data_IF_895252502029
#
_entry.id   IF_895252502029
#
_cell.length_a   1.000
_cell.length_b   1.000
_cell.length_c   1.000
_cell.angle_alpha   90.00
_cell.angle_beta   90.00
_cell.angle_gamma   90.00
#
_symmetry.space_group_name_H-M   'P 1'
#
loop_
_entity.id
_entity.type
_entity.pdbx_description
1 polymer ?
#
# COMPACT_ATOMS: atom_id res chain seq x y z
N UNK A 1 80.72 55.91 7.18
CA UNK A 1 80.01 57.21 7.31
C UNK A 1 78.12 56.63 7.24
N UNK A 2 77.54 57.17 8.32
CA UNK A 2 75.73 57.38 8.79
C UNK A 2 74.56 56.41 7.52
N UNK A 3 74.07 55.95 8.64
CA UNK A 3 72.99 56.04 8.94
C UNK A 3 71.59 55.97 7.91
N UNK A 4 70.68 55.27 8.27
CA UNK A 4 69.49 55.71 9.55
C UNK A 4 68.84 54.04 9.28
N UNK A 5 68.32 54.06 10.33
CA UNK A 5 67.17 52.78 10.41
C UNK A 5 65.81 53.05 10.71
N UNK A 6 64.81 53.10 10.00
CA UNK A 6 63.22 53.24 10.00
C UNK A 6 62.66 51.80 10.17
N UNK A 7 61.79 52.09 11.41
CA UNK A 7 60.68 51.26 12.16
C UNK A 7 59.89 51.38 11.17
N UNK A 8 58.67 50.24 10.93
CA UNK A 8 57.15 50.30 10.22
C UNK A 8 57.03 48.87 11.34
N UNK A 9 56.28 49.39 11.94
CA UNK A 9 55.05 48.74 12.93
C UNK A 9 54.33 48.63 11.76
N UNK A 10 54.14 46.79 11.40
CA UNK A 10 52.68 46.52 10.55
C UNK A 10 52.05 45.58 11.21
N UNK A 11 50.69 46.76 11.91
CA UNK A 11 49.57 45.93 12.99
C UNK A 11 48.98 44.88 11.59
N UNK A 12 49.61 43.51 12.16
CA UNK A 12 48.36 42.32 11.66
C UNK A 12 46.89 41.78 12.06
N UNK A 13 46.51 42.51 11.35
CA UNK A 13 44.88 42.44 11.59
C UNK A 13 44.36 40.30 11.65
N UNK A 14 44.74 39.80 12.37
CA UNK A 14 43.77 38.55 12.79
C UNK A 14 42.41 38.40 12.29
N UNK A 15 42.04 38.19 11.15
CA UNK A 15 41.17 37.61 10.85
C UNK A 15 40.43 35.81 11.66
N UNK A 16 40.07 36.30 12.50
CA UNK A 16 39.41 34.90 12.80
C UNK A 16 37.78 34.77 12.14
N UNK A 17 38.22 33.86 10.60
CA UNK A 17 37.26 33.47 9.98
C UNK A 17 36.45 32.39 10.80
N UNK A 18 35.35 32.90 11.36
CA UNK A 18 34.05 31.88 11.61
C UNK A 18 33.53 30.83 10.66
N UNK A 19 34.17 29.72 10.68
CA UNK A 19 34.10 28.63 9.68
C UNK A 19 32.36 28.18 10.74
N UNK A 20 31.44 28.52 10.42
CA UNK A 20 30.34 28.68 10.23
C UNK A 20 29.80 27.08 9.85
N UNK A 21 30.03 26.15 9.84
CA UNK A 21 29.99 24.67 9.76
C UNK A 21 28.33 24.82 9.44
N UNK A 22 27.85 24.60 8.06
CA UNK A 22 26.53 24.82 7.92
C UNK A 22 26.13 22.76 8.18
N UNK A 23 25.69 22.32 9.33
CA UNK A 23 25.58 21.03 9.50
C UNK A 23 24.44 20.70 8.72
N UNK A 24 24.71 19.93 7.23
CA UNK A 24 23.80 19.32 6.49
C UNK A 24 22.97 18.49 7.08
N UNK A 25 21.86 18.73 7.66
CA UNK A 25 21.03 18.57 8.01
C UNK A 25 20.31 17.60 7.37
N UNK A 26 21.32 16.33 7.23
CA UNK A 26 20.66 14.83 6.12
C UNK A 26 19.22 14.46 7.08
N UNK A 27 18.11 14.24 6.31
CA UNK A 27 17.00 13.88 6.63
C UNK A 27 16.80 12.93 7.05
N UNK A 28 16.89 12.43 8.49
CA UNK A 28 16.75 10.91 9.16
C UNK A 28 15.41 10.27 8.63
N UNK A 29 15.43 8.98 7.85
CA UNK A 29 14.16 8.41 7.96
C UNK A 29 13.82 7.47 9.02
N UNK A 30 12.42 8.09 9.26
CA UNK A 30 11.95 7.79 10.99
C UNK A 30 11.18 6.57 10.61
N UNK A 31 10.60 5.97 9.38
CA UNK A 31 9.57 5.20 9.23
C UNK A 31 10.03 4.23 8.03
N UNK A 32 9.96 3.23 7.51
CA UNK A 32 10.33 2.68 6.48
C UNK A 32 9.46 1.67 5.97
N UNK A 33 9.05 1.38 5.23
CA UNK A 33 7.95 0.50 5.16
C UNK A 33 7.91 0.25 3.12
N UNK A 34 7.28 -1.25 2.60
CA UNK A 34 6.96 -1.47 1.82
C UNK A 34 5.81 -1.99 1.21
N UNK A 35 5.37 -1.50 0.13
CA UNK A 35 3.63 -2.03 -0.13
C UNK A 35 3.58 -2.55 -1.81
N UNK A 36 2.78 -3.55 -1.68
CA UNK A 36 2.26 -4.31 -2.92
C UNK A 36 1.15 -5.13 -2.74
N UNK A 37 0.32 -4.96 -3.85
CA UNK A 37 -0.81 -6.42 -3.88
C UNK A 37 -0.55 -7.60 -4.79
N UNK A 38 -1.68 -8.28 -5.09
CA UNK A 38 -2.37 -8.89 -6.59
C UNK A 38 -0.75 -9.53 -6.30
N UNK A 39 -0.98 -11.08 -5.61
CA UNK A 39 0.47 -11.79 -6.12
C UNK A 39 -0.17 -13.06 -6.41
N UNK A 40 -1.56 -13.62 -6.68
CA UNK A 40 -2.12 -14.47 -7.24
C UNK A 40 -2.07 -14.91 -8.60
N UNK A 41 -2.27 -15.93 -9.07
CA UNK A 41 -2.76 -16.18 -10.40
C UNK A 41 -3.86 -16.90 -10.77
N UNK A 42 -4.19 -16.53 -12.29
CA UNK A 42 -5.39 -16.75 -12.77
C UNK A 42 -5.01 -18.41 -13.12
N UNK A 43 -5.85 -19.63 -12.91
CA UNK A 43 -6.01 -20.94 -13.29
C UNK A 43 -5.92 -20.41 -15.09
N UNK A 44 -5.00 -20.84 -15.73
CA UNK A 44 -5.06 -20.81 -16.96
C UNK A 44 -4.59 -22.11 -17.28
N UNK A 45 -5.31 -23.20 -17.91
CA UNK A 45 -5.00 -24.44 -18.60
C UNK A 45 -3.64 -24.30 -19.55
N UNK A 46 -2.54 -25.25 -19.19
CA UNK A 46 -1.97 -25.16 -20.24
C UNK A 46 -0.60 -24.11 -20.01
N UNK A 47 -1.12 -23.10 -19.46
CA UNK A 47 0.23 -21.63 -19.04
C UNK A 47 0.80 -21.67 -17.62
N UNK A 48 0.28 -22.78 -16.54
CA UNK A 48 0.65 -23.20 -15.45
C UNK A 48 1.89 -23.51 -14.89
N UNK A 49 2.38 -23.87 -14.19
CA UNK A 49 3.06 -24.96 -13.95
C UNK A 49 2.01 -26.01 -12.53
N UNK A 50 2.30 -27.24 -12.62
CA UNK A 50 2.26 -28.05 -11.20
C UNK A 50 1.45 -27.42 -10.38
N UNK A 51 2.50 -26.43 -9.92
CA UNK A 51 2.62 -25.93 -8.58
C UNK A 51 2.03 -24.80 -8.31
N UNK A 52 2.07 -24.08 -9.31
CA UNK A 52 1.29 -22.92 -9.71
C UNK A 52 -0.60 -23.15 -9.56
N UNK A 53 -0.67 -24.42 -10.72
CA UNK A 53 -2.03 -24.66 -10.27
C UNK A 53 -2.82 -25.16 -9.15
N UNK A 54 -1.90 -25.75 -8.02
CA UNK A 54 -2.05 -26.46 -7.23
C UNK A 54 -2.34 -25.11 -6.05
N UNK A 55 -1.21 -24.04 -6.52
CA UNK A 55 -1.91 -22.66 -5.07
C UNK A 55 -2.04 -21.56 -5.90
N UNK A 56 -2.13 -21.57 -6.95
CA UNK A 56 -3.10 -20.23 -7.80
C UNK A 56 -1.97 -19.02 -7.29
N UNK A 57 -0.60 -19.01 -7.05
CA UNK A 57 0.55 -18.11 -6.88
C UNK A 57 1.19 -18.14 -7.51
N UNK A 58 1.98 -16.85 -8.74
CA UNK A 58 2.57 -16.37 -9.01
C UNK A 58 4.24 -16.60 -8.25
N UNK A 59 4.94 -17.78 -7.54
CA UNK A 59 5.59 -17.80 -6.74
C UNK A 59 7.05 -16.94 -7.01
N UNK A 60 7.39 -17.21 -8.66
CA UNK A 60 8.59 -16.53 -8.83
C UNK A 60 8.34 -15.05 -8.88
N UNK A 61 7.37 -14.68 -9.26
CA UNK A 61 7.47 -13.28 -8.93
C UNK A 61 7.36 -12.81 -7.82
N UNK A 62 6.34 -13.13 -6.97
CA UNK A 62 6.23 -12.85 -5.31
C UNK A 62 7.31 -13.18 -4.71
N UNK A 63 8.56 -14.70 -4.77
CA UNK A 63 9.74 -14.86 -4.31
C UNK A 63 10.47 -13.85 -4.85
N UNK A 64 10.70 -13.39 -5.93
CA UNK A 64 11.78 -12.30 -6.25
C UNK A 64 11.55 -11.02 -5.46
N UNK A 65 10.28 -10.74 -5.20
CA UNK A 65 9.88 -9.37 -4.36
C UNK A 65 10.24 -8.97 -3.43
N UNK A 66 9.94 -10.08 -2.75
CA UNK A 66 10.50 -10.39 -0.76
C UNK A 66 11.86 -10.55 -0.97
N UNK A 67 12.74 -11.15 -1.70
CA UNK A 67 14.13 -11.22 -1.52
C UNK A 67 14.77 -9.60 -1.69
N UNK A 68 13.99 -9.07 -2.81
CA UNK A 68 14.50 -7.81 -3.36
C UNK A 68 14.08 -6.74 -2.15
N UNK A 69 12.70 -6.56 -1.11
CA UNK A 69 12.43 -5.71 -0.43
C UNK A 69 13.02 -6.12 0.72
N UNK A 70 13.10 -7.34 1.36
CA UNK A 70 14.28 -7.82 2.31
C UNK A 70 15.63 -7.19 2.36
N UNK A 71 16.19 -6.93 1.28
CA UNK A 71 17.81 -6.10 1.23
C UNK A 71 17.95 -4.69 1.54
N UNK A 72 16.36 -3.98 1.40
CA UNK A 72 16.05 -2.65 2.01
C UNK A 72 15.84 -2.80 3.35
N UNK A 73 15.59 -3.70 3.71
CA UNK A 73 14.76 -3.62 4.97
C UNK A 73 13.87 -3.31 6.05
N UNK A 74 12.72 -3.17 5.16
CA UNK A 74 11.69 -2.25 5.51
C UNK A 74 10.91 -2.77 7.30
N UNK A 75 10.56 -1.79 7.55
CA UNK A 75 10.00 -2.45 8.72
C UNK A 75 8.87 -2.83 9.22
N UNK A 76 8.12 -2.34 7.79
CA UNK A 76 6.86 -3.14 7.58
C UNK A 76 6.38 -3.54 5.90
N UNK A 77 5.76 -4.74 5.76
CA UNK A 77 5.04 -4.24 4.66
C UNK A 77 3.77 -4.34 4.44
N UNK A 78 3.13 -3.85 3.77
CA UNK A 78 1.80 -3.21 3.47
C UNK A 78 0.97 -4.25 2.54
N UNK A 79 0.27 -5.23 2.66
CA UNK A 79 0.05 -6.30 1.03
C UNK A 79 -1.35 -5.91 1.16
N UNK A 80 -1.61 -5.43 -0.19
CA UNK A 80 -3.12 -4.40 -0.27
C UNK A 80 -4.35 -5.52 -1.11
N UNK A 81 -4.17 -6.36 -0.41
CA UNK A 81 -5.28 -7.51 -0.83
C UNK A 81 -4.91 -8.48 -2.21
N UNK A 82 -5.46 -9.72 -2.36
CA UNK A 82 -5.32 -10.24 -3.61
C UNK A 82 -4.19 -11.33 -3.06
N UNK A 83 -4.27 -11.77 -1.95
CA UNK A 83 -2.81 -12.32 -1.67
C UNK A 83 -2.98 -13.55 -1.97
N UNK A 84 -4.22 -13.99 -2.25
CA UNK A 84 -4.59 -15.79 -2.57
C UNK A 84 -6.20 -16.03 -3.91
N UNK A 85 -5.68 -16.77 -4.94
CA UNK A 85 -7.11 -16.47 -5.62
C UNK A 85 -8.36 -16.78 -4.88
N UNK A 86 -8.34 -16.95 -3.88
CA UNK A 86 -9.88 -17.44 -3.66
C UNK A 86 -11.05 -17.59 -4.01
N UNK A 87 -11.74 -16.77 -4.15
CA UNK A 87 -13.71 -16.89 -5.00
C UNK A 87 -13.72 -18.10 -4.64
N UNK A 88 -13.90 -18.87 -3.53
CA UNK A 88 -14.43 -19.91 -3.29
C UNK A 88 -15.37 -20.09 -1.77
N UNK A 89 -15.87 -21.03 -1.74
CA UNK A 89 -16.28 -21.15 -0.03
C UNK A 89 -16.01 -22.30 0.41
N UNK A 90 -15.12 -22.97 0.10
CA UNK A 90 -14.01 -24.17 0.13
C UNK A 90 -13.36 -23.99 1.53
N UNK A 91 -13.80 -24.03 2.18
CA UNK A 91 -12.99 -23.13 3.73
C UNK A 91 -11.36 -24.25 3.61
N UNK A 92 -11.45 -25.93 3.01
CA UNK A 92 -10.28 -26.51 3.20
C UNK A 92 -9.68 -26.06 2.05
N UNK A 93 -9.50 -25.17 0.61
CA UNK A 93 -9.07 -24.54 -0.13
C UNK A 93 -8.78 -23.32 -0.25
N UNK A 94 -9.50 -22.43 0.58
CA UNK A 94 -8.19 -20.74 1.01
C UNK A 94 -7.63 -21.35 2.54
N UNK A 95 -8.24 -22.34 3.42
CA UNK A 95 -6.71 -22.67 4.48
C UNK A 95 -5.64 -22.75 3.70
N UNK A 96 -5.69 -23.88 2.42
CA UNK A 96 -4.07 -24.03 2.00
C UNK A 96 -3.72 -23.04 1.38
N UNK A 97 -4.29 -22.13 0.69
CA UNK A 97 -3.58 -20.65 -0.13
C UNK A 97 -3.29 -19.56 0.78
N UNK A 98 -3.83 -19.59 1.90
CA UNK A 98 -3.63 -18.79 2.95
C UNK A 98 -2.55 -19.46 3.59
N UNK A 99 -2.31 -20.56 3.68
CA UNK A 99 -0.84 -21.45 4.43
C UNK A 99 0.38 -21.28 3.33
N UNK A 100 0.12 -21.31 1.99
CA UNK A 100 0.93 -21.12 0.88
C UNK A 100 1.32 -19.89 1.22
N UNK A 101 0.65 -18.45 0.88
CA UNK A 101 1.20 -17.40 0.81
C UNK A 101 1.79 -16.65 1.98
N UNK A 102 1.31 -17.26 3.19
CA UNK A 102 2.05 -17.13 4.43
C UNK A 102 3.10 -17.03 4.59
N UNK A 103 3.76 -18.94 3.98
CA UNK A 103 4.94 -19.38 3.72
C UNK A 103 6.00 -18.52 2.98
N UNK A 104 5.28 -17.93 1.96
CA UNK A 104 6.13 -17.10 1.28
C UNK A 104 6.67 -15.73 2.04
N UNK A 105 5.81 -15.30 2.81
CA UNK A 105 6.30 -13.81 3.37
C UNK A 105 6.55 -14.25 5.00
N UNK A 106 6.88 -15.80 5.29
CA UNK A 106 7.31 -15.73 6.68
C UNK A 106 8.93 -15.51 6.68
N UNK A 107 9.94 -15.35 5.59
CA UNK A 107 10.89 -15.10 5.46
C UNK A 107 11.22 -13.59 5.73
N UNK A 108 10.58 -12.55 4.91
CA UNK A 108 10.34 -10.78 5.48
C UNK A 108 10.36 -10.97 7.00
N UNK A 109 9.04 -11.52 7.58
CA UNK A 109 8.87 -11.64 9.23
C UNK A 109 10.23 -11.90 10.03
N UNK A 110 10.56 -13.44 9.83
CA UNK A 110 12.00 -13.74 10.67
C UNK A 110 13.43 -12.72 10.21
N UNK A 111 12.73 -11.69 9.39
CA UNK A 111 14.50 -11.16 9.28
C UNK A 111 13.80 -9.27 9.54
N UNK A 112 12.79 -9.24 10.48
CA UNK A 112 12.09 -7.89 11.06
C UNK A 112 11.33 -7.12 10.79
N UNK A 113 11.10 -8.00 9.40
CA UNK A 113 9.95 -7.01 8.80
C UNK A 113 8.03 -7.54 9.18
N UNK A 114 7.67 -6.34 10.05
CA UNK A 114 6.10 -6.53 10.19
C UNK A 114 5.50 -6.78 8.98
N UNK A 115 4.54 -8.34 8.99
CA UNK A 115 3.61 -7.77 7.54
C UNK A 115 2.32 -7.67 7.75
N UNK A 116 1.52 -6.51 7.20
CA UNK A 116 0.16 -6.21 7.59
C UNK A 116 -0.62 -6.02 6.30
N UNK A 117 -1.65 -7.54 6.64
CA UNK A 117 -2.06 -7.38 5.29
C UNK A 117 -3.44 -6.56 5.29
N UNK A 118 -3.76 -6.52 4.13
CA UNK A 118 -5.17 -5.93 3.53
C UNK A 118 -6.38 -6.80 2.80
N UNK A 119 -7.52 -6.88 3.40
CA UNK A 119 -8.43 -8.12 2.60
C UNK A 119 -8.65 -7.49 1.19
N UNK A 120 -8.37 -8.47 0.57
CA UNK A 120 -9.01 -7.91 -0.87
C UNK A 120 -10.22 -8.94 -1.43
N UNK A 121 -10.93 -8.52 -2.60
CA UNK A 121 -12.28 -9.02 -3.02
C UNK A 121 -11.70 -10.70 -3.14
N UNK A 122 -10.48 -11.20 -3.70
CA UNK A 122 -10.63 -12.66 -3.86
C UNK A 122 -10.54 -13.29 -2.39
N UNK A 123 -9.98 -12.95 -1.25
CA UNK A 123 -10.60 -13.70 0.19
C UNK A 123 -11.74 -13.23 0.75
N UNK A 124 -12.49 -12.17 -0.30
CA UNK A 124 -13.50 -12.23 0.92
C UNK A 124 -14.45 -12.77 -0.06
N UNK A 125 -14.83 -12.18 -1.36
CA UNK A 125 -16.10 -12.79 -2.19
C UNK A 125 -16.13 -14.19 -2.65
N UNK A 126 -16.83 -14.91 -3.06
CA UNK A 126 -17.55 -16.29 -3.34
C UNK A 126 -17.49 -16.34 -5.50
N UNK A 127 -17.35 -16.69 -5.93
CA UNK A 127 -17.62 -16.87 -7.71
C UNK A 127 -18.58 -17.58 -7.91
N UNK A 128 -19.88 -17.63 -8.14
CA UNK A 128 -20.95 -18.73 -9.08
C UNK A 128 -21.47 -18.17 -10.20
N UNK A 129 -22.57 -19.07 -10.69
CA UNK A 129 -22.94 -19.08 -11.97
C UNK A 129 -24.66 -18.38 -12.00
N UNK A 130 -24.69 -17.28 -12.26
CA UNK A 130 -26.27 -17.74 -12.02
C UNK A 130 -27.08 -18.48 -13.04
N UNK A 131 -28.52 -18.42 -13.48
CA UNK A 131 -29.17 -19.35 -13.46
C UNK A 131 -28.75 -19.41 -15.04
N UNK A 132 -28.47 -17.96 -15.50
CA UNK A 132 -28.24 -17.74 -17.30
C UNK A 132 -26.88 -17.38 -17.25
N UNK A 133 -25.89 -18.61 -16.40
CA UNK A 133 -24.33 -19.27 -16.66
C UNK A 133 -23.60 -18.07 -16.46
N UNK A 134 -23.97 -16.89 -16.48
CA UNK A 134 -23.42 -15.13 -16.25
C UNK A 134 -22.44 -15.48 -15.06
N UNK A 135 -21.18 -14.88 -14.67
CA UNK A 135 -20.07 -14.52 -13.70
C UNK A 135 -21.07 -14.25 -12.30
N UNK A 136 -20.96 -14.45 -11.12
CA UNK A 136 -21.69 -13.78 -10.18
C UNK A 136 -20.54 -13.56 -8.88
N UNK A 137 -20.38 -12.81 -8.22
CA UNK A 137 -19.26 -12.27 -7.46
C UNK A 137 -20.17 -12.03 -5.86
N UNK A 138 -19.98 -12.50 -4.69
CA UNK A 138 -20.40 -12.01 -3.90
C UNK A 138 -19.53 -11.64 -2.76
N UNK A 139 -19.35 -10.51 -2.05
CA UNK A 139 -18.96 -11.02 -0.64
C UNK A 139 -20.04 -11.92 0.24
N UNK A 140 -19.00 -12.97 1.29
CA UNK A 140 -19.46 -13.48 2.25
C UNK A 140 -18.89 -13.42 3.76
N UNK A 141 -19.97 -13.64 4.27
CA UNK A 141 -19.66 -13.58 5.88
C UNK A 141 -18.81 -14.88 6.34
N UNK A 142 -18.83 -15.74 5.83
CA UNK A 142 -17.99 -17.44 5.60
C UNK A 142 -16.66 -16.65 5.20
N UNK A 143 -16.37 -15.99 4.40
CA UNK A 143 -15.32 -15.68 3.19
C UNK A 143 -14.33 -14.80 4.37
N UNK A 144 -15.22 -13.56 4.88
CA UNK A 144 -14.23 -12.81 6.07
C UNK A 144 -14.31 -13.52 7.65
N UNK A 145 -15.27 -14.54 7.83
CA UNK A 145 -14.63 -15.58 8.81
C UNK A 145 -13.27 -16.33 8.39
N UNK A 146 -13.06 -16.72 7.26
CA UNK A 146 -12.13 -17.58 7.03
C UNK A 146 -10.90 -16.48 6.85
N UNK A 147 -10.74 -15.39 6.69
CA UNK A 147 -10.03 -14.32 6.55
C UNK A 147 -9.32 -14.22 8.11
N UNK A 148 -10.24 -13.91 9.54
CA UNK A 148 -10.11 -13.94 10.55
C UNK A 148 -9.25 -14.75 11.02
N UNK A 149 -10.07 -15.95 10.86
CA UNK A 149 -9.10 -17.72 11.54
C UNK A 149 -7.85 -17.44 10.34
N UNK A 150 -7.50 -17.50 9.24
CA UNK A 150 -5.96 -17.59 8.66
C UNK A 150 -4.84 -16.14 8.56
N UNK A 151 -5.54 -15.27 8.99
CA UNK A 151 -4.86 -13.91 8.81
C UNK A 151 -4.71 -13.11 10.26
N UNK A 152 -5.95 -13.57 11.29
CA UNK A 152 -6.01 -12.99 12.78
C UNK A 152 -4.89 -12.44 13.20
N UNK A 153 -3.91 -13.42 13.60
CA UNK A 153 -2.46 -13.40 14.20
C UNK A 153 -1.03 -12.76 13.70
N UNK A 154 -1.33 -12.36 12.05
CA UNK A 154 -1.12 -10.97 11.73
C UNK A 154 -1.53 -9.82 12.01
N UNK A 155 -2.96 -9.78 12.29
CA UNK A 155 -3.74 -8.73 12.58
C UNK A 155 -3.16 -8.17 13.24
N UNK A 156 -2.46 -6.78 13.60
CA UNK A 156 -1.87 -6.23 14.55
C UNK A 156 -1.44 -6.56 15.53
N UNK A 157 -0.45 -6.55 16.42
CA UNK A 157 0.25 -6.88 17.57
C UNK A 157 1.25 -6.16 18.16
N UNK A 158 0.34 -5.26 18.87
CA UNK A 158 1.66 -4.54 19.60
C UNK A 158 3.28 -4.75 20.06
N UNK A 159 3.27 -5.66 20.91
CA UNK A 159 4.13 -6.76 21.38
C UNK A 159 5.11 -7.07 20.12
N UNK A 160 4.48 -7.95 19.16
CA UNK A 160 5.49 -7.94 18.31
C UNK A 160 6.02 -7.02 17.56
N UNK A 161 5.08 -6.14 16.94
CA UNK A 161 5.34 -4.91 16.11
C UNK A 161 6.87 -4.41 17.16
N UNK A 162 6.75 -4.37 17.83
CA UNK A 162 7.80 -3.66 19.25
C UNK A 162 9.04 -4.42 18.91
N UNK A 163 8.69 -5.15 18.93
CA UNK A 163 9.81 -6.83 18.94
C UNK A 163 10.83 -6.33 17.77
N UNK A 164 9.61 -6.43 16.23
CA UNK A 164 10.17 -6.62 15.28
C UNK A 164 10.87 -4.95 14.56
N UNK A 165 10.20 -4.28 14.97
CA UNK A 165 10.29 -2.33 14.12
C UNK A 165 11.53 -1.80 15.36
N UNK A 166 11.34 -1.80 16.54
CA UNK A 166 11.98 -1.50 17.57
C UNK A 166 11.67 -0.26 17.67
N UNK A 167 9.92 0.22 17.44
CA UNK A 167 9.23 1.41 16.97
C UNK A 167 8.21 1.24 18.01
N UNK A 168 7.52 1.96 19.05
CA UNK A 168 6.51 1.73 20.09
C UNK A 168 4.80 2.26 18.83
N UNK A 169 3.90 1.10 19.15
CA UNK A 169 2.56 2.07 18.18
C UNK A 169 1.55 1.96 19.22
N UNK A 170 1.16 2.55 18.84
CA UNK A 170 -0.14 3.18 19.86
C UNK A 170 -1.71 3.54 19.42
N UNK A 171 -2.44 3.45 19.95
CA UNK A 171 -3.87 3.70 19.51
C UNK A 171 -4.68 2.18 18.83
N UNK A 172 -4.35 1.34 19.05
CA UNK A 172 -4.53 -0.02 18.49
C UNK A 172 -5.71 -0.26 19.56
N UNK A 173 -6.49 -1.28 18.80
CA UNK A 173 -7.47 -1.86 19.59
C UNK A 173 -8.54 -2.81 18.42
N UNK A 174 -8.83 -4.02 19.21
CA UNK A 174 -9.40 -4.74 17.86
C UNK A 174 -10.78 -4.02 17.99
N UNK A 175 -11.46 -3.28 18.89
CA UNK A 175 -12.78 -2.82 19.17
C UNK A 175 -12.90 -1.40 18.00
N UNK A 176 -11.67 -0.90 17.66
CA UNK A 176 -11.59 0.28 17.02
C UNK A 176 -11.82 0.12 15.79
N UNK A 177 -12.54 -0.70 15.14
CA UNK A 177 -13.21 -1.02 13.53
C UNK A 177 -14.56 -0.42 13.02
N UNK A 178 -15.39 -0.36 11.97
CA UNK A 178 -16.60 0.09 11.65
C UNK A 178 -17.52 -0.82 11.91
N UNK A 179 -18.69 0.11 12.49
CA UNK A 179 -20.06 -0.53 13.13
C UNK A 179 -20.55 -0.98 12.01
N UNK A 180 -21.41 -2.07 12.40
CA UNK A 180 -22.81 -2.82 11.48
C UNK A 180 -23.39 -1.68 11.42
N UNK A 181 -24.86 -0.99 10.64
CA UNK A 181 -25.31 -0.37 10.32
C UNK A 181 -24.93 0.96 10.11
N UNK A 182 -23.76 1.59 10.19
CA UNK A 182 -22.85 2.78 9.55
C UNK A 182 -22.37 2.44 8.31
N UNK A 183 -22.25 3.42 7.14
CA UNK A 183 -21.74 3.22 5.78
C UNK A 183 -22.28 2.22 5.06
N UNK A 184 -23.68 1.74 5.61
CA UNK A 184 -23.51 -0.02 4.37
C UNK A 184 -23.59 -0.71 5.04
N UNK A 185 -22.08 -0.90 6.17
CA UNK A 185 -21.51 -2.18 6.54
C UNK A 185 -22.77 -3.06 7.49
N UNK A 186 -22.85 -4.26 6.63
CA UNK A 186 -24.00 -5.24 7.86
C UNK A 186 -23.10 -6.11 8.20
N UNK A 187 -21.89 -6.24 8.52
CA UNK A 187 -21.39 -7.33 8.90
C UNK A 187 -20.05 -6.83 10.37
N UNK A 188 -19.73 -7.46 10.99
CA UNK A 188 -18.40 -7.02 12.12
C UNK A 188 -16.96 -6.75 10.85
N UNK A 189 -16.50 -6.15 11.15
CA UNK A 189 -15.45 -5.39 10.44
C UNK A 189 -14.15 -5.96 11.47
N UNK A 190 -14.08 -6.11 13.23
CA UNK A 190 -12.91 -6.67 13.25
C UNK A 190 -11.92 -7.48 12.56
N UNK A 191 -10.96 -6.89 12.67
CA UNK A 191 -9.81 -7.78 11.86
C UNK A 191 -10.08 -7.84 10.64
N UNK A 192 -10.75 -6.83 9.70
CA UNK A 192 -10.56 -6.61 8.35
C UNK A 192 -10.63 -5.12 7.86
N UNK A 193 -10.68 -4.41 9.01
CA UNK A 193 -10.66 -2.71 8.99
C UNK A 193 -9.91 -2.51 10.42
N UNK A 194 -8.96 -1.91 10.27
CA UNK A 194 -8.53 -1.01 11.74
C UNK A 194 -7.13 -0.22 11.75
N UNK A 195 -7.00 0.45 12.45
CA UNK A 195 -5.93 1.37 12.35
C UNK A 195 -4.66 1.45 13.84
N UNK A 196 -3.82 2.04 13.23
CA UNK A 196 -3.24 2.24 14.71
C UNK A 196 -1.64 3.48 14.21
N UNK A 197 -1.24 4.21 15.64
CA UNK A 197 -0.28 5.10 15.25
C UNK A 197 1.30 4.55 15.65
N UNK A 198 1.67 5.36 14.78
CA UNK A 198 3.50 4.96 15.03
C UNK A 198 4.28 6.59 14.95
N UNK A 199 4.42 6.51 16.34
CA UNK A 199 4.79 8.44 16.72
C UNK A 199 3.28 9.14 15.83
N UNK A 200 4.22 10.17 15.13
CA UNK A 200 3.19 11.38 14.54
C UNK A 200 2.40 10.53 12.87
N UNK A 201 2.67 9.20 12.50
CA UNK A 201 1.96 8.65 11.48
C UNK A 201 0.72 7.95 12.19
N UNK A 202 -0.36 8.12 11.05
CA UNK A 202 -1.36 7.41 11.47
C UNK A 202 -1.44 6.27 10.01
N UNK A 203 -1.71 4.84 10.47
CA UNK A 203 -2.13 3.85 9.52
C UNK A 203 -3.78 3.32 9.79
N UNK A 204 -4.34 3.18 8.38
CA UNK A 204 -5.70 2.91 8.57
C UNK A 204 -5.75 1.57 7.37
N UNK A 205 -5.79 0.39 7.85
CA UNK A 205 -6.35 -0.58 6.66
C UNK A 205 -7.97 -0.59 7.12
N UNK A 206 -8.64 -0.56 5.48
CA UNK A 206 -9.89 -1.20 5.17
C UNK A 206 -10.51 -2.23 4.42
N UNK A 207 -11.24 -2.92 4.30
CA UNK A 207 -11.97 -3.54 3.64
C UNK A 207 -12.77 -3.04 2.98
N UNK A 208 -12.07 -3.03 1.64
CA UNK A 208 -13.10 -2.62 0.35
C UNK A 208 -14.54 -3.26 0.52
N UNK A 209 -14.27 -4.89 0.64
CA UNK A 209 -15.48 -5.38 0.48
C UNK A 209 -16.25 -6.13 0.75
N UNK A 210 -16.65 -5.13 2.34
CA UNK A 210 -17.22 -6.07 3.14
C UNK A 210 -19.13 -6.94 2.48
N UNK A 211 -19.10 -7.55 3.19
CA UNK A 211 -19.91 -8.88 3.28
C UNK A 211 -21.34 -7.95 3.15
N UNK A 212 -22.15 -8.45 1.42
CA UNK A 212 -23.38 -7.05 1.31
C UNK A 212 -22.81 -5.64 0.56
N UNK A 213 -22.23 -5.30 0.61
CA UNK A 213 -21.82 -4.09 0.13
C UNK A 213 -20.18 -3.69 -0.47
N UNK A 214 -20.24 -4.66 -1.63
CA UNK A 214 -18.94 -4.10 -2.03
C UNK A 214 -19.13 -2.59 -2.90
N UNK A 215 -17.29 -2.76 -2.93
CA UNK A 215 -16.75 -1.02 -3.43
C UNK A 215 -17.20 -0.17 -2.87
N UNK A 216 -17.10 -0.33 -1.35
CA UNK A 216 -17.59 0.46 -0.41
C UNK A 216 -16.25 0.96 0.45
N UNK A 217 -16.44 1.75 1.26
CA UNK A 217 -15.15 2.50 2.46
C UNK A 217 -16.12 2.66 3.32
N UNK A 218 -15.48 2.71 4.64
CA UNK A 218 -16.23 2.78 6.28
C UNK A 218 -15.37 4.17 6.52
N UNK A 219 -16.40 5.40 5.42
CA UNK A 219 -16.04 7.08 5.76
C UNK A 219 -16.38 7.29 7.03
N UNK A 220 -17.26 7.24 7.97
CA UNK A 220 -17.78 7.88 9.19
C UNK A 220 -16.78 6.98 10.22
N UNK A 221 -16.36 5.73 9.94
CA UNK A 221 -15.42 4.95 11.24
C UNK A 221 -13.92 6.17 10.72
N UNK A 222 -13.67 5.86 9.45
CA UNK A 222 -12.51 6.48 9.08
C UNK A 222 -12.43 8.24 9.65
N UNK A 223 -13.33 9.20 9.75
CA UNK A 223 -13.20 10.39 9.86
C UNK A 223 -13.23 10.42 11.26
N UNK A 224 -13.76 9.62 12.01
CA UNK A 224 -13.66 9.66 13.82
C UNK A 224 -12.27 9.52 14.40
N UNK A 225 -12.13 8.02 13.71
CA UNK A 225 -10.65 7.80 13.60
C UNK A 225 -9.32 8.58 13.14
N UNK A 226 -9.65 9.46 11.89
CA UNK A 226 -8.67 10.41 11.75
C UNK A 226 -8.81 10.70 12.72
N UNK A 227 -10.23 11.98 13.65
CA UNK A 227 -10.03 13.11 14.04
C UNK A 227 -8.97 12.76 15.05
N UNK A 228 -9.34 11.73 15.79
CA UNK A 228 -9.00 11.05 17.23
C UNK A 228 -7.13 10.97 17.24
N UNK A 229 -6.90 10.49 15.92
CA UNK A 229 -4.98 10.16 15.41
C UNK A 229 -4.84 12.15 15.27
N UNK A 230 -5.42 12.76 15.22
CA UNK A 230 -4.73 13.95 14.93
C UNK A 230 -5.05 15.01 16.12
N UNK A 231 -5.59 14.13 17.29
CA UNK A 231 -5.96 14.94 18.51
C UNK A 231 -4.87 14.40 19.41
N UNK A 232 -4.11 12.99 18.97
CA UNK A 232 -3.09 12.42 19.47
C UNK A 232 -1.46 12.67 19.26
N UNK A 233 -1.96 13.87 17.83
CA UNK A 233 -0.59 14.53 17.38
C UNK A 233 -0.20 13.76 15.88
N UNK A 234 -0.96 12.78 15.47
CA UNK A 234 -0.56 12.52 14.26
C UNK A 234 -0.49 13.62 12.98
N UNK A 235 0.01 13.50 11.76
CA UNK A 235 0.06 14.55 10.89
C UNK A 235 0.62 13.97 9.65
N UNK A 236 0.76 12.63 9.88
CA UNK A 236 0.68 12.07 8.27
C UNK A 236 0.04 11.11 8.48
N UNK A 237 -0.91 10.73 7.54
CA UNK A 237 -2.06 9.84 7.21
C UNK A 237 -1.51 9.01 6.09
N UNK A 238 -1.77 7.38 6.31
CA UNK A 238 -2.07 6.75 5.16
C UNK A 238 -3.28 5.51 5.26
N UNK A 239 -3.52 5.36 3.98
CA UNK A 239 -4.48 4.32 4.14
C UNK A 239 -4.19 3.08 3.12
N UNK A 240 -4.89 1.89 3.32
CA UNK A 240 -4.87 0.96 2.50
C UNK A 240 -5.72 0.20 2.60
N UNK A 241 -6.01 0.09 1.41
CA UNK A 241 -7.52 -0.36 0.80
C UNK A 241 -7.37 -1.81 -0.01
N UNK A 242 -8.37 -2.11 -0.89
CA UNK A 242 -7.96 -3.33 -2.19
C UNK A 242 -7.93 -2.19 -3.11
N UNK A 243 -9.40 -2.15 -3.33
CA UNK A 243 -10.05 -1.24 -4.49
C UNK A 243 -9.83 0.44 -4.21
N UNK A 244 -9.18 0.66 -5.78
CA UNK A 244 -9.39 2.41 -6.22
C UNK A 244 -10.42 2.96 -5.71
N UNK A 245 -9.94 4.10 -5.60
CA UNK A 245 -10.82 5.63 -5.50
C UNK A 245 -11.40 5.64 -6.75
N UNK A 246 -9.89 5.80 -7.59
CA UNK A 246 -10.34 6.37 -9.35
C UNK A 246 -9.66 5.09 -9.94
N UNK A 247 -10.42 4.63 -11.24
CA UNK A 247 -10.04 3.54 -11.72
C UNK A 247 -8.96 4.40 -13.42
N UNK A 248 -7.71 3.84 -12.86
CA UNK A 248 -6.62 3.76 -14.07
C UNK A 248 -7.01 3.61 -15.67
N UNK A 249 -7.38 4.73 -16.22
CA UNK A 249 -7.16 4.47 -17.69
C UNK A 249 -6.31 5.01 -18.80
N UNK A 250 -5.58 4.04 -19.15
CA UNK A 250 -4.25 5.08 -20.18
C UNK A 250 -4.58 5.40 -21.12
N UNK A 251 -3.58 6.65 -21.36
CA UNK A 251 -4.13 7.85 -22.10
C UNK A 251 -4.22 7.75 -23.99
N UNK A 252 -3.69 5.83 -23.81
CA UNK A 252 -4.08 5.90 -25.47
C UNK A 252 -5.68 4.75 -25.31
N UNK A 253 -5.97 4.66 -24.48
CA UNK A 253 -7.83 4.38 -24.25
C UNK A 253 -8.54 5.61 -24.10
N UNK A 254 -8.44 6.27 -23.07
CA UNK A 254 -8.99 7.69 -22.83
C UNK A 254 -9.47 8.17 -24.51
N UNK A 255 -8.06 8.46 -25.91
CA UNK A 255 -7.98 8.86 -26.49
C UNK A 255 -9.22 8.32 -27.77
N UNK A 256 -9.47 6.78 -27.30
CA UNK A 256 -10.39 5.88 -27.86
C UNK A 256 -11.66 6.13 -27.80
N UNK A 257 -11.36 6.73 -26.23
CA UNK A 257 -12.92 7.11 -25.65
C UNK A 257 -13.55 6.12 -25.06
N UNK A 258 -12.81 5.12 -24.12
CA UNK A 258 -12.96 4.10 -23.44
C UNK A 258 -12.87 4.57 -22.21
N UNK A 259 -13.98 4.22 -21.54
CA UNK A 259 -14.21 4.90 -20.42
C UNK A 259 -14.32 3.15 -19.72
N UNK A 260 -13.57 3.39 -18.09
CA UNK A 260 -13.65 1.96 -17.09
C UNK A 260 -13.80 2.54 -15.78
N UNK A 261 -14.44 2.05 -14.93
CA UNK A 261 -15.01 1.91 -13.74
C UNK A 261 -15.39 0.86 -12.75
N UNK A 262 -14.17 0.81 -11.99
CA UNK A 262 -13.95 -0.36 -10.97
C UNK A 262 -14.02 0.29 -9.40
N UNK A 263 -13.64 -0.69 -8.85
CA UNK A 263 -13.95 -0.92 -7.11
C UNK A 263 -15.01 0.41 -6.49
N UNK A 264 -14.29 1.78 -6.03
CA UNK A 264 -14.77 2.54 -5.79
C UNK A 264 -15.79 3.17 -6.62
N UNK A 265 -14.61 3.46 -7.62
CA UNK A 265 -15.01 4.72 -8.86
C UNK A 265 -16.29 3.99 -9.47
N UNK A 266 -16.78 3.06 -9.22
CA UNK A 266 -18.01 1.98 -9.59
C UNK A 266 -19.30 2.75 -8.73
N UNK A 267 -19.08 3.78 -7.40
CA UNK A 267 -19.80 3.99 -6.30
C UNK A 267 -19.66 5.61 -6.34
N UNK A 268 -19.93 6.12 -7.31
CA UNK A 268 -19.22 7.33 -7.10
C UNK A 268 -19.87 8.81 -6.08
N UNK A 269 -20.80 8.34 -5.24
CA UNK A 269 -21.12 8.76 -3.54
C UNK A 269 -19.96 8.69 -3.14
N UNK A 270 -20.23 6.92 -2.51
CA UNK A 270 -19.07 6.49 -2.14
C UNK A 270 -17.38 6.95 -2.07
N UNK A 271 -17.02 6.61 -3.39
CA UNK A 271 -15.82 7.38 -4.07
C UNK A 271 -15.46 8.67 -3.43
N UNK A 272 -16.69 9.99 -3.57
CA UNK A 272 -16.60 10.77 -3.53
C UNK A 272 -16.63 11.70 -1.71
N UNK A 273 -17.15 10.90 -1.10
CA UNK A 273 -17.20 11.04 0.04
C UNK A 273 -16.19 10.59 1.20
N UNK A 274 -15.52 9.06 0.74
CA UNK A 274 -14.06 9.23 1.02
C UNK A 274 -13.08 9.60 0.88
N UNK A 275 -13.06 10.36 -0.54
CA UNK A 275 -11.91 11.36 -1.32
C UNK A 275 -12.05 12.39 -0.39
N UNK A 276 -13.28 13.26 -0.25
CA UNK A 276 -12.80 14.17 0.69
C UNK A 276 -12.55 14.44 1.77
N UNK A 277 -12.73 13.24 2.53
CA UNK A 277 -12.03 12.45 4.12
C UNK A 277 -10.64 12.96 3.52
N UNK A 278 -10.09 12.00 1.99
CA UNK A 278 -8.39 11.42 2.12
C UNK A 278 -8.02 13.00 1.66
N UNK A 279 -8.39 14.21 1.09
CA UNK A 279 -7.96 15.15 0.59
C UNK A 279 -7.72 15.87 2.17
N UNK A 280 -9.05 16.29 2.87
CA UNK A 280 -8.66 16.78 3.95
C UNK A 280 -7.93 16.82 5.10
N UNK A 281 -7.30 15.62 5.17
CA UNK A 281 -6.01 15.09 5.98
C UNK A 281 -4.55 14.68 5.16
N UNK A 282 -4.97 15.40 3.68
CA UNK A 282 -3.88 15.12 2.67
C UNK A 282 -3.35 13.71 3.25
N UNK A 283 -4.42 12.30 2.89
CA UNK A 283 -3.48 11.11 3.43
C UNK A 283 -3.21 10.61 2.04
N UNK A 284 -2.18 9.69 2.32
CA UNK A 284 -1.72 8.87 0.83
C UNK A 284 -2.33 7.46 1.35
N UNK A 285 -3.41 7.24 -0.15
CA UNK A 285 -4.01 6.11 -0.24
C UNK A 285 -3.53 4.87 -0.96
N UNK A 286 -3.06 3.89 -0.34
CA UNK A 286 -2.52 2.61 -1.42
C UNK A 286 -3.50 1.51 -1.41
N UNK A 287 -3.16 1.28 -3.05
CA UNK A 287 -4.46 -0.19 -3.27
C UNK A 287 -3.55 -1.13 -3.91
N UNK A 288 -4.36 -2.04 -4.18
CA UNK A 288 -4.19 -2.84 -5.43
C UNK A 288 -5.24 -3.15 -6.36
N UNK A 289 -5.94 -4.44 -6.58
CA UNK A 289 -6.91 -4.21 -7.61
C UNK A 289 -6.91 -4.34 -8.96
N UNK A 290 -6.28 -2.82 -9.52
CA UNK A 290 -6.26 -3.39 -10.75
C UNK A 290 -4.69 -3.59 -10.94
N UNK A 291 -4.20 -4.33 -11.63
CA UNK A 291 -2.78 -5.33 -11.89
C UNK A 291 -1.93 -4.26 -12.51
N UNK A 292 -1.68 -3.29 -12.25
CA UNK A 292 -0.51 -2.17 -12.87
C UNK A 292 -0.14 -0.85 -11.41
N UNK A 293 0.71 -0.52 -11.98
CA UNK A 293 1.46 0.57 -11.36
C UNK A 293 0.78 1.90 -11.90
N UNK A 294 0.32 2.88 -10.75
CA UNK A 294 0.02 4.10 -11.25
C UNK A 294 0.01 4.92 -9.95
N UNK A 295 0.34 6.11 -10.20
CA UNK A 295 0.07 7.14 -9.13
C UNK A 295 0.03 8.69 -9.42
N UNK A 296 -1.57 9.06 -8.67
CA UNK A 296 -1.98 10.24 -8.88
C UNK A 296 -2.46 11.08 -8.02
N UNK A 297 -2.75 12.45 -8.06
CA UNK A 297 -3.45 12.97 -7.05
C UNK A 297 -4.29 13.54 -7.84
N UNK A 298 -5.79 12.46 -7.81
CA UNK A 298 -7.25 12.26 -8.53
C UNK A 298 -7.44 13.90 -9.10
N UNK A 299 -8.05 14.72 -7.59
CA UNK A 299 -8.23 16.45 -7.52
C UNK A 299 -7.31 17.58 -7.89
N UNK A 300 -6.13 16.86 -8.72
CA UNK A 300 -5.36 17.67 -8.62
C UNK A 300 -5.58 19.54 -9.22
N UNK A 301 -6.17 19.54 -10.54
CA UNK A 301 -7.00 20.35 -11.19
C UNK A 301 -7.87 21.00 -10.67
N UNK A 302 -8.46 21.02 -9.87
CA UNK A 302 -9.05 21.74 -8.63
C UNK A 302 -8.42 22.07 -6.97
N UNK A 303 -7.33 21.83 -6.76
CA UNK A 303 -6.45 22.00 -5.68
C UNK A 303 -6.26 20.78 -4.87
N UNK A 304 -6.58 19.97 -5.30
CA UNK A 304 -6.31 18.59 -4.37
C UNK A 304 -4.96 18.04 -4.49
N UNK A 305 -4.52 17.50 -2.79
CA UNK A 305 -3.14 17.71 -3.05
C UNK A 305 -2.71 15.69 -2.31
N UNK A 306 -3.57 15.17 -2.13
CA UNK A 306 -3.85 13.68 -1.66
C UNK A 306 -3.10 12.93 -3.03
N UNK A 307 -2.82 12.00 -2.85
CA UNK A 307 -2.74 10.64 -3.87
C UNK A 307 -2.94 9.49 -3.56
N UNK A 308 -3.36 8.77 -4.42
CA UNK A 308 -3.99 7.41 -4.65
C UNK A 308 -2.68 6.77 -5.77
N UNK A 309 -2.07 5.91 -4.84
CA UNK A 309 -0.90 4.88 -5.38
C UNK A 309 -1.96 3.47 -5.82
N UNK A 310 -1.67 2.84 -7.04
CA UNK A 310 -1.88 1.47 -7.25
C UNK A 310 -0.81 0.93 -7.09
N UNK A 311 -0.23 -0.03 -6.64
CA UNK A 311 0.81 -1.20 -6.54
C UNK A 311 0.19 -2.65 -6.42
N UNK A 312 -0.62 -2.71 -7.52
CA UNK A 312 -1.71 -4.18 -7.57
C UNK A 312 -0.71 -4.99 -8.68
N UNK A 313 0.78 -4.93 -9.25
CA UNK A 313 1.00 -6.05 -10.04
C UNK A 313 2.19 -6.96 -8.91
N UNK A 314 1.59 -7.41 -8.20
CA UNK A 314 2.81 -8.45 -7.40
C UNK A 314 2.30 -10.00 -7.73
N UNK A 315 2.14 -10.00 -8.88
CA UNK A 315 2.39 -11.27 -9.91
C UNK A 315 1.24 -11.75 -10.43
N UNK A 316 0.24 -10.67 -10.30
CA UNK A 316 -1.39 -11.56 -11.78
C UNK A 316 -1.03 -10.46 -12.54
N UNK A 317 -1.52 -11.39 -13.55
CA UNK A 317 -1.52 -11.01 -14.59
C UNK A 317 -2.36 -9.74 -15.07
N UNK A 318 -1.09 -8.58 -16.08
CA UNK A 318 -1.61 -7.31 -15.71
C UNK A 318 -2.97 -6.97 -16.19
N UNK A 319 -3.56 -6.15 -16.11
CA UNK A 319 -4.55 -5.02 -16.09
C UNK A 319 -4.79 -4.60 -17.41
N UNK A 320 -3.72 -4.17 -18.18
CA UNK A 320 -3.42 -3.24 -19.57
C UNK A 320 -3.47 -4.34 -20.46
N UNK A 321 -3.69 -4.20 -21.55
CA UNK A 321 -3.79 -5.28 -22.62
C UNK A 321 -2.22 -4.43 -23.43
N UNK A 322 -1.65 -5.74 -23.93
CA UNK A 322 -0.38 -5.18 -24.99
C UNK A 322 -0.92 -4.28 -26.14
N UNK A 323 -0.45 -3.09 -26.70
CA UNK A 323 -1.05 -2.22 -27.04
C UNK A 323 -1.72 -1.35 -26.52
N UNK A 324 -2.25 -1.61 -25.64
CA UNK A 324 -3.27 -0.52 -24.92
C UNK A 324 -2.78 0.51 -24.06
N UNK A 325 -1.52 0.72 -23.85
CA UNK A 325 -0.79 1.50 -23.38
C UNK A 325 0.80 1.73 -23.91
N UNK A 326 0.94 2.86 -24.20
CA UNK A 326 2.81 3.64 -24.59
C UNK A 326 3.47 3.02 -23.42
N UNK A 327 2.98 3.06 -22.03
CA UNK A 327 3.98 3.82 -20.64
C UNK A 327 4.48 2.01 -20.73
N UNK A 328 5.56 1.93 -20.85
CA UNK A 328 6.05 0.29 -20.76
C UNK A 328 6.33 0.02 -19.37
N UNK A 329 5.93 0.58 -18.25
CA UNK A 329 5.76 0.34 -17.05
C UNK A 329 4.23 -0.10 -16.12
N UNK A 330 3.19 -0.22 -17.27
CA UNK A 330 2.31 -0.89 -17.14
C UNK A 330 2.39 -2.41 -17.14
N UNK A 331 3.32 -2.77 -17.80
CA UNK A 331 3.51 -4.32 -17.87
C UNK A 331 4.78 -4.97 -16.93
N UNK A 332 4.91 -3.87 -16.02
CA UNK A 332 6.17 -4.34 -14.84
C UNK A 332 5.17 -5.06 -13.44
N UNK A 333 6.11 -5.97 -13.23
CA UNK A 333 5.46 -6.40 -11.64
C UNK A 333 6.82 -5.41 -10.79
N UNK A 334 5.81 -5.03 -9.95
CA UNK A 334 6.04 -3.70 -9.04
C UNK A 334 5.98 -3.51 -8.02
N UNK A 335 6.41 -3.16 -6.69
CA UNK A 335 6.21 -2.26 -5.45
C UNK A 335 6.69 -1.19 -5.18
N UNK A 336 6.39 -0.33 -3.79
CA UNK A 336 6.72 1.01 -3.70
C UNK A 336 7.53 0.72 -2.38
N UNK A 337 8.98 1.32 -2.21
CA UNK A 337 9.52 1.36 -0.98
C UNK A 337 9.01 3.34 -0.64
N UNK A 338 8.85 3.04 0.97
CA UNK A 338 7.93 4.50 1.18
C UNK A 338 8.72 4.70 2.49
N UNK A 339 9.71 5.95 2.58
CA UNK A 339 10.36 6.50 3.69
C UNK A 339 9.37 8.03 4.06
N UNK A 340 9.13 7.76 6.00
CA UNK A 340 8.56 8.93 5.91
C UNK A 340 10.34 9.35 7.01
N UNK A 341 10.19 11.05 6.73
CA UNK A 341 11.63 11.31 6.76
C UNK A 341 11.47 12.39 8.37
N UNK A 342 12.42 12.59 8.52
CA UNK A 342 11.90 13.75 10.45
C UNK A 342 11.69 15.26 10.12
N UNK A 343 11.74 15.33 8.81
CA UNK A 343 10.62 16.71 8.68
C UNK A 343 9.00 16.19 8.21
N UNK A 344 8.70 15.04 8.40
CA UNK A 344 7.30 14.25 7.54
C UNK A 344 7.36 14.48 6.36
N UNK A 345 8.42 14.65 5.42
CA UNK A 345 8.42 14.82 3.80
C UNK A 345 8.15 13.15 3.86
N UNK A 346 7.28 12.66 2.64
CA UNK A 346 7.28 11.21 2.65
C UNK A 346 7.70 10.91 1.70
N UNK A 347 8.91 10.69 0.85
CA UNK A 347 9.58 9.85 0.19
C UNK A 347 8.89 8.28 -0.90
N UNK A 348 8.50 8.18 -1.86
CA UNK A 348 8.06 7.01 -2.23
C UNK A 348 9.11 7.10 -3.59
N UNK A 349 9.35 5.78 -3.34
CA UNK A 349 10.84 5.16 -4.65
C UNK A 349 9.84 3.61 -5.43
N UNK A 350 9.22 3.77 -6.78
CA UNK A 350 8.70 2.67 -7.10
C UNK A 350 9.71 1.74 -8.04
N UNK A 351 10.18 0.42 -7.55
CA UNK A 351 10.56 -0.40 -8.12
C UNK A 351 10.38 -1.51 -8.82
N UNK A 352 10.52 -2.23 -9.82
CA UNK A 352 10.36 -2.98 -10.62
C UNK A 352 10.78 -3.66 -11.60
N UNK A 353 10.59 -4.89 -12.41
CA UNK A 353 11.13 -5.82 -13.39
C UNK A 353 9.99 -6.08 -14.25
N UNK A 354 10.52 -5.89 -15.80
CA UNK A 354 9.44 -6.86 -16.73
C UNK A 354 8.66 -8.42 -16.56
N UNK A 355 7.96 -8.72 -17.32
CA UNK A 355 7.71 -10.11 -17.48
C UNK A 355 9.18 -11.38 -18.32
N UNK A 356 10.15 -10.17 -18.65
CA UNK A 356 11.26 -11.83 -18.93
C UNK A 356 12.15 -11.96 -17.63
N UNK A 357 11.70 -11.05 -16.62
CA UNK A 357 12.74 -10.92 -15.41
C UNK A 357 13.71 -10.52 -15.40
N UNK A 358 13.82 -9.69 -16.49
CA UNK A 358 15.18 -8.56 -16.67
C UNK A 358 15.32 -7.78 -15.44
N UNK A 359 16.86 -6.78 -15.32
CA UNK A 359 16.83 -6.06 -14.10
C UNK A 359 15.33 -5.05 -13.44
N UNK A 360 15.74 -5.32 -11.85
CA UNK A 360 14.89 -4.50 -11.27
C UNK A 360 15.54 -2.85 -11.42
N UNK A 361 14.18 -2.04 -11.48
CA UNK A 361 14.75 -1.10 -12.02
C UNK A 361 13.96 -0.04 -10.96
N UNK A 362 14.21 1.47 -10.85
CA UNK A 362 13.46 2.30 -10.29
C UNK A 362 12.21 3.20 -11.18
N UNK A 363 11.66 2.64 -11.43
CA UNK A 363 10.04 3.25 -12.43
C UNK A 363 9.61 4.66 -11.90
N UNK A 364 9.36 5.02 -11.01
CA UNK A 364 9.09 6.14 -10.71
C UNK A 364 9.91 6.92 -9.39
N UNK A 365 9.69 8.10 -9.32
CA UNK A 365 10.13 8.35 -7.54
C UNK A 365 9.63 10.11 -7.04
N UNK A 366 9.26 10.44 -6.09
CA UNK A 366 8.47 11.67 -5.92
C UNK A 366 8.38 11.81 -4.63
N UNK A 367 8.52 13.12 -3.92
CA UNK A 367 8.61 13.18 -2.55
C UNK A 367 7.24 14.12 -2.37
N UNK A 368 6.45 13.52 -0.83
CA UNK A 368 5.36 14.63 -0.62
C UNK A 368 5.44 15.08 0.31
N UNK A 369 5.89 16.95 0.34
CA UNK A 369 5.74 17.82 1.26
C UNK A 369 4.29 17.57 2.21
N UNK A 370 5.00 18.07 3.91
CA UNK A 370 4.56 18.10 5.09
C UNK A 370 2.91 19.31 4.60
#
# INVERSE_FOLDING_TARGET
MKNFARYIAGLGLLAVALMVSAQDSSLSVMFRFTTVGDSRVEPTPGKLSTQEMLWLQNTRVLARMIREMQADKPQALFFNGDMIYGYTADRAVLDRQYAYWRGMVAHLMESGTYVVPVPGNHEIQVRTRSALGREVRTDTVENENAWRANMGDLIFNQAKWQAMTNLPATAWSIDNAPQAGVDGITTDQRQLSYSFDVGRIHFAIINTDPAGFDDSAPVKWLEADFAASRQRGANRFFVFGHKMAFTYVPEKLRQRNVTRTDGLDARPGVRDAFWDLIESYQAIFFTGHQHVFHASQPRKDSGGKAWQVIVGSGGTNFSIKKGDSDNIYDYYYSWADVSVLSDNTVRIKVLGFDENFGPTRVIDSWDIQP
#
